data_IF_408983378579
#
_entry.id   IF_408983378579
#
_cell.length_a   1.000
_cell.length_b   1.000
_cell.length_c   1.000
_cell.angle_alpha   90.00
_cell.angle_beta   90.00
_cell.angle_gamma   90.00
#
_symmetry.space_group_name_H-M   'P 1'
#
loop_
_entity.id
_entity.type
_entity.pdbx_description
1 polymer ?
#
# COMPACT_ATOMS: atom_id res chain seq x y z
N UNK A 1 17.95 -18.35 4.95
CA UNK A 1 16.26 -17.76 4.81
C UNK A 1 16.00 -16.79 4.22
N UNK A 2 17.11 -16.43 3.57
CA UNK A 2 16.62 -14.76 2.64
C UNK A 2 15.54 -15.75 0.92
N UNK A 3 16.79 -16.63 0.49
CA UNK A 3 15.46 -17.13 -0.90
C UNK A 3 14.07 -17.63 -0.62
N UNK A 4 14.22 -18.05 1.00
CA UNK A 4 12.72 -18.66 1.40
C UNK A 4 11.76 -17.90 1.87
N UNK A 5 12.08 -16.15 1.81
CA UNK A 5 10.95 -15.45 1.91
C UNK A 5 10.39 -14.49 0.97
N UNK A 6 11.27 -15.02 -0.52
CA UNK A 6 11.02 -14.21 -1.94
C UNK A 6 11.24 -13.00 -1.99
N UNK A 7 12.61 -12.31 -1.50
CA UNK A 7 12.59 -11.08 -2.03
C UNK A 7 13.56 -11.39 -2.35
N UNK A 8 13.99 -10.59 -3.79
CA UNK A 8 14.69 -10.70 -4.69
C UNK A 8 15.25 -9.09 -5.33
N UNK A 9 16.59 -9.05 -5.50
CA UNK A 9 17.63 -8.05 -5.62
C UNK A 9 17.70 -7.66 -7.27
N UNK A 10 16.60 -7.49 -7.92
CA UNK A 10 16.67 -7.35 -9.20
C UNK A 10 16.70 -5.96 -10.05
N UNK A 11 16.86 -5.13 -8.82
CA UNK A 11 17.01 -3.68 -9.77
C UNK A 11 18.23 -3.12 -9.20
N UNK A 12 18.45 -3.37 -7.70
CA UNK A 12 19.46 -2.86 -6.79
C UNK A 12 20.56 -3.96 -6.16
N UNK A 13 21.76 -3.68 -6.21
CA UNK A 13 22.41 -4.88 -5.39
C UNK A 13 22.13 -4.56 -3.86
N UNK A 14 21.56 -5.52 -2.70
CA UNK A 14 21.65 -5.98 -1.45
C UNK A 14 22.53 -4.97 -0.55
N UNK A 15 23.91 -4.76 -0.96
CA UNK A 15 24.40 -4.39 0.02
C UNK A 15 24.33 -2.46 -0.71
N UNK A 16 24.04 -2.45 -1.50
CA UNK A 16 23.43 -1.23 -1.98
C UNK A 16 22.53 -0.13 -1.58
N UNK A 17 21.43 -1.36 -1.82
CA UNK A 17 20.18 -1.13 -1.16
C UNK A 17 20.02 -0.52 -0.08
N UNK A 18 20.54 -1.33 1.25
CA UNK A 18 20.83 -1.79 2.82
C UNK A 18 21.79 -0.12 2.63
N UNK A 19 22.87 -0.02 2.40
CA UNK A 19 23.35 1.67 2.30
C UNK A 19 22.35 2.09 2.10
N UNK A 20 22.02 2.68 0.28
CA UNK A 20 20.88 3.47 0.08
C UNK A 20 19.89 3.63 1.70
N UNK A 21 19.18 2.26 1.85
CA UNK A 21 17.75 2.99 3.18
C UNK A 21 18.85 3.13 4.81
N UNK A 22 19.78 2.94 4.69
CA UNK A 22 21.02 3.38 5.99
C UNK A 22 20.48 5.21 5.74
N UNK A 23 21.42 5.35 4.65
CA UNK A 23 21.90 6.68 4.88
C UNK A 23 20.95 7.97 4.01
N UNK A 24 20.24 7.09 3.09
CA UNK A 24 18.91 8.38 2.63
C UNK A 24 17.65 8.41 3.25
N UNK A 25 17.98 9.04 4.26
CA UNK A 25 16.62 9.64 4.92
C UNK A 25 16.58 10.94 5.12
N UNK A 26 16.49 11.31 4.02
CA UNK A 26 15.49 12.61 3.71
C UNK A 26 14.09 12.81 3.95
N UNK A 27 13.54 11.58 4.45
CA UNK A 27 11.94 11.78 4.60
C UNK A 27 11.56 12.91 5.79
N UNK A 28 12.53 12.69 7.15
CA UNK A 28 12.61 14.15 8.36
C UNK A 28 12.57 15.01 7.92
N UNK A 29 13.65 15.72 6.65
CA UNK A 29 13.74 16.66 6.41
C UNK A 29 12.64 17.00 5.46
N UNK A 30 11.92 16.69 4.73
CA UNK A 30 10.89 17.02 3.98
C UNK A 30 9.65 17.16 4.73
N UNK A 31 9.63 16.17 5.81
CA UNK A 31 8.12 16.13 6.73
C UNK A 31 8.30 15.83 7.98
N UNK A 32 9.13 16.79 8.78
CA UNK A 32 9.61 16.97 10.06
C UNK A 32 8.58 16.28 11.14
N UNK A 33 7.26 16.44 10.89
CA UNK A 33 6.33 16.07 11.47
C UNK A 33 6.20 14.79 11.86
N UNK A 34 6.67 13.92 11.09
CA UNK A 34 6.73 12.52 11.30
C UNK A 34 7.67 11.68 11.96
N UNK A 35 8.55 12.19 12.37
CA UNK A 35 9.82 12.34 13.08
C UNK A 35 8.96 12.42 14.60
N UNK A 36 8.25 13.35 15.48
CA UNK A 36 7.18 13.58 16.52
C UNK A 36 5.87 12.52 16.20
N UNK A 37 5.39 12.02 15.43
CA UNK A 37 4.70 11.15 15.11
C UNK A 37 5.23 9.98 16.06
N UNK A 38 6.40 9.48 15.00
CA UNK A 38 6.97 7.85 15.60
C UNK A 38 7.59 7.91 16.49
N UNK A 39 8.07 9.17 17.14
CA UNK A 39 8.58 9.27 18.59
C UNK A 39 7.53 8.96 19.64
N UNK A 40 5.90 9.73 19.37
CA UNK A 40 4.58 9.74 20.54
C UNK A 40 4.36 8.13 19.95
N UNK A 41 4.86 7.13 19.41
CA UNK A 41 4.78 5.55 19.87
C UNK A 41 5.22 4.92 20.46
N UNK A 42 6.26 5.67 20.97
CA UNK A 42 7.23 5.06 21.78
C UNK A 42 6.59 4.79 22.83
N UNK A 43 5.97 5.14 23.97
CA UNK A 43 4.97 5.08 25.27
C UNK A 43 4.00 4.12 25.09
N UNK A 44 3.60 3.79 23.78
CA UNK A 44 2.04 2.88 23.92
C UNK A 44 1.87 2.59 22.72
N UNK A 45 2.70 1.72 21.76
CA UNK A 45 2.91 0.89 20.30
C UNK A 45 3.58 -0.47 20.55
N UNK A 46 3.08 -1.15 19.59
CA UNK A 46 3.85 -2.92 19.54
C UNK A 46 4.71 -2.80 19.16
N UNK A 47 5.19 -1.11 18.55
CA UNK A 47 6.96 -0.52 17.36
C UNK A 47 7.68 0.29 19.02
N UNK A 48 7.47 -0.15 19.88
CA UNK A 48 7.92 0.72 21.17
C UNK A 48 10.09 0.36 21.18
N UNK A 49 9.81 -0.77 20.91
CA UNK A 49 11.17 -0.92 21.30
C UNK A 49 12.60 -0.88 20.06
N UNK A 50 11.57 -0.69 18.91
CA UNK A 50 12.31 -0.64 17.65
C UNK A 50 12.55 0.91 17.77
N UNK A 51 11.48 1.72 18.39
CA UNK A 51 11.36 3.23 18.62
C UNK A 51 12.88 3.92 19.13
N UNK A 52 12.43 2.53 20.34
CA UNK A 52 13.93 3.35 21.41
C UNK A 52 15.23 3.06 21.42
N UNK A 53 15.24 1.97 19.98
CA UNK A 53 16.31 1.05 19.76
C UNK A 53 17.17 2.26 18.88
N UNK A 54 16.83 2.85 18.12
CA UNK A 54 16.91 4.11 16.35
C UNK A 54 16.33 5.09 16.84
N UNK A 55 15.94 5.87 18.03
CA UNK A 55 15.50 7.15 18.00
C UNK A 55 16.47 8.32 17.38
N UNK A 56 17.79 7.84 17.70
CA UNK A 56 18.88 8.84 17.20
C UNK A 56 19.06 8.45 15.72
N UNK A 57 18.67 7.35 15.29
CA UNK A 57 19.49 7.07 13.36
C UNK A 57 18.43 5.84 13.25
N UNK A 58 17.07 6.58 12.93
CA UNK A 58 16.31 5.84 12.12
C UNK A 58 16.92 5.50 10.63
N UNK A 59 17.10 4.51 10.45
CA UNK A 59 16.92 4.03 8.82
C UNK A 59 15.15 3.89 8.15
N UNK A 60 15.30 4.42 6.97
CA UNK A 60 13.99 4.01 6.16
C UNK A 60 13.10 2.94 6.06
N UNK A 61 14.02 1.94 6.65
CA UNK A 61 13.27 0.57 6.97
C UNK A 61 12.55 0.59 8.06
N UNK A 62 13.07 1.19 9.38
CA UNK A 62 12.51 1.54 10.54
C UNK A 62 11.51 2.16 10.53
N UNK A 63 11.44 3.51 9.61
CA UNK A 63 10.48 4.39 9.74
C UNK A 63 9.26 3.50 9.37
N UNK A 64 9.50 2.77 7.79
CA UNK A 64 8.45 1.82 7.36
C UNK A 64 7.65 0.75 8.57
N UNK A 65 8.77 0.59 9.18
CA UNK A 65 8.05 -0.88 10.12
C UNK A 65 7.31 0.25 10.84
N UNK A 66 7.37 1.31 11.55
CA UNK A 66 6.61 2.66 12.81
C UNK A 66 5.64 3.08 11.68
N UNK A 67 5.32 3.54 10.33
CA UNK A 67 4.08 4.25 10.14
C UNK A 67 3.16 3.73 10.16
N UNK A 68 2.20 4.14 10.26
CA UNK A 68 0.24 4.12 9.77
C UNK A 68 0.57 3.97 8.50
N UNK A 69 -0.43 3.08 7.87
CA UNK A 69 -0.57 3.21 6.24
C UNK A 69 -0.62 4.24 5.69
N UNK A 70 -1.31 5.24 5.99
CA UNK A 70 -1.51 6.27 5.81
C UNK A 70 -0.43 7.53 5.59
N UNK A 71 0.65 7.07 6.29
CA UNK A 71 1.67 7.82 6.40
C UNK A 71 2.89 7.12 4.81
N UNK A 72 2.91 6.07 5.14
CA UNK A 72 3.52 5.03 4.32
C UNK A 72 3.30 5.28 3.09
N UNK A 73 1.38 6.02 2.90
CA UNK A 73 1.41 6.18 1.36
C UNK A 73 2.00 7.55 1.04
N UNK A 74 2.32 8.42 1.98
CA UNK A 74 2.68 9.66 1.81
C UNK A 74 4.28 9.29 1.34
N UNK A 75 4.64 8.67 2.05
CA UNK A 75 6.34 8.10 1.89
C UNK A 75 6.73 7.67 0.44
N UNK A 76 5.62 7.07 -0.35
CA UNK A 76 5.32 6.37 -0.93
C UNK A 76 5.49 7.07 -2.31
N UNK A 77 4.35 8.13 -2.21
CA UNK A 77 4.31 8.92 -3.17
C UNK A 77 5.36 9.90 -3.57
N UNK A 78 5.70 10.62 -1.87
CA UNK A 78 7.33 11.53 -2.09
C UNK A 78 8.63 10.80 -2.75
N UNK A 79 8.34 8.86 -2.75
CA UNK A 79 9.51 8.53 -3.94
C UNK A 79 9.20 8.33 -4.40
N UNK A 80 8.10 8.37 -5.63
CA UNK A 80 7.95 8.33 -6.97
C UNK A 80 7.74 10.13 -7.58
N UNK A 81 7.55 11.14 -6.51
CA UNK A 81 7.89 11.97 -7.26
C UNK A 81 9.34 12.84 -7.21
N UNK A 82 9.90 12.38 -6.42
CA UNK A 82 11.43 12.48 -6.13
C UNK A 82 12.29 11.87 -7.39
N UNK A 83 11.76 10.55 -7.67
CA UNK A 83 12.63 9.45 -8.30
C UNK A 83 12.45 9.26 -10.04
N UNK A 84 11.40 10.24 -10.01
CA UNK A 84 10.19 9.95 -11.61
C UNK A 84 10.20 8.61 -12.67
N UNK A 85 10.25 7.58 -11.28
CA UNK A 85 10.16 6.29 -11.80
C UNK A 85 8.38 6.13 -12.36
N UNK A 86 8.26 5.19 -13.26
CA UNK A 86 7.27 4.38 -13.79
C UNK A 86 6.56 3.81 -12.68
N UNK A 87 5.24 3.24 -12.82
CA UNK A 87 4.34 2.21 -12.62
C UNK A 87 4.15 2.80 -10.99
N UNK A 88 4.02 4.11 -10.76
CA UNK A 88 3.68 4.25 -9.23
C UNK A 88 1.71 3.55 -8.98
N UNK A 89 1.15 2.68 -8.45
CA UNK A 89 0.13 2.44 -7.51
C UNK A 89 -0.45 3.33 -6.43
N UNK A 90 -0.41 4.80 -6.14
CA UNK A 90 -0.39 5.54 -5.04
C UNK A 90 -2.06 5.88 -5.04
N UNK A 91 -2.44 6.02 -6.73
CA UNK A 91 -3.74 6.31 -6.59
C UNK A 91 -4.99 5.17 -6.49
N UNK A 92 -4.31 3.94 -6.40
CA UNK A 92 -5.27 2.92 -5.82
C UNK A 92 -5.17 2.77 -4.68
N UNK A 93 -3.99 2.59 -3.72
CA UNK A 93 -3.63 2.81 -2.44
C UNK A 93 -4.54 2.82 -1.17
N UNK A 94 -5.97 3.71 -1.48
CA UNK A 94 -6.78 4.18 -0.56
C UNK A 94 -7.66 2.91 -0.66
N UNK A 95 -8.07 2.42 -1.86
CA UNK A 95 -8.78 0.99 -1.60
C UNK A 95 -8.01 -0.14 -0.91
N UNK A 96 -6.51 -0.46 -1.24
CA UNK A 96 -5.88 -1.19 -0.06
C UNK A 96 -6.10 -0.68 1.18
N UNK A 97 -6.27 0.17 1.76
CA UNK A 97 -6.54 0.78 2.72
C UNK A 97 -7.66 0.54 3.20
N UNK A 98 -8.71 0.77 2.27
CA UNK A 98 -10.22 0.68 2.86
C UNK A 98 -10.16 -1.04 3.22
N UNK A 99 -9.37 -2.15 2.59
CA UNK A 99 -10.41 -3.53 2.56
C UNK A 99 -8.84 -3.70 4.08
N UNK A 100 -7.62 -3.08 4.02
CA UNK A 100 -6.90 -3.87 4.87
C UNK A 100 -7.83 -3.46 6.39
N UNK A 101 -8.12 -2.19 6.73
CA UNK A 101 -8.79 -1.78 7.70
C UNK A 101 -10.24 -2.29 8.04
N UNK A 102 -10.64 -2.72 6.96
CA UNK A 102 -12.43 -3.52 7.18
C UNK A 102 -11.84 -4.54 7.91
N UNK A 103 -11.05 -5.50 7.03
CA UNK A 103 -10.62 -6.53 7.66
C UNK A 103 -9.95 -6.52 9.37
N UNK A 104 -8.73 -5.71 9.32
CA UNK A 104 -8.62 -5.16 10.76
C UNK A 104 -9.23 -5.00 11.84
N UNK A 105 -10.68 -4.65 11.52
CA UNK A 105 -11.33 -3.75 12.63
C UNK A 105 -12.75 -4.76 12.76
N UNK A 106 -12.81 -5.83 11.88
CA UNK A 106 -13.76 -6.21 11.92
C UNK A 106 -15.38 -5.95 11.15
N UNK A 107 -15.08 -4.78 9.97
CA UNK A 107 -15.93 -4.29 9.60
C UNK A 107 -16.93 -4.92 9.01
N UNK A 108 -18.15 -5.19 8.54
CA UNK A 108 -18.96 -6.33 7.73
C UNK A 108 -18.74 -6.02 5.79
N UNK A 109 -18.05 -6.07 5.39
CA UNK A 109 -18.04 -5.60 3.63
C UNK A 109 -19.36 -6.43 3.60
N UNK A 110 -19.86 -7.36 3.39
CA UNK A 110 -21.60 -7.40 2.90
C UNK A 110 -22.89 -6.58 3.56
N UNK A 111 -22.50 -5.60 4.40
CA UNK A 111 -23.73 -4.66 4.58
C UNK A 111 -23.76 -3.84 3.43
N UNK A 112 -22.21 -3.32 3.22
CA UNK A 112 -22.16 -2.20 1.92
C UNK A 112 -22.26 -2.87 0.26
N UNK A 113 -22.82 -3.89 0.54
CA UNK A 113 -23.18 -4.69 -1.02
C UNK A 113 -25.05 -4.21 -1.41
N UNK A 114 -25.30 -4.10 -0.50
CA UNK A 114 -27.12 -3.43 -0.70
C UNK A 114 -26.87 -2.41 -1.47
N UNK A 115 -28.12 -2.06 -2.52
CA UNK A 115 -28.53 -0.94 -2.80
C UNK A 115 -29.42 -0.24 -2.09
N UNK A 116 -29.79 1.00 -1.89
CA UNK A 116 -29.29 1.81 -2.83
C UNK A 116 -27.33 2.14 -1.96
N UNK A 117 -26.78 2.06 -2.70
CA UNK A 117 -25.02 2.42 -2.65
C UNK A 117 -24.69 3.90 -1.91
N UNK A 118 -24.35 4.07 -0.54
CA UNK A 118 -24.10 5.02 0.42
C UNK A 118 -22.98 5.98 -0.29
N UNK A 119 -22.07 5.37 -1.22
CA UNK A 119 -20.76 6.53 -2.38
C UNK A 119 -21.12 5.93 -3.85
N UNK A 120 -21.30 6.93 -4.50
CA UNK A 120 -21.20 6.93 -6.62
C UNK A 120 -19.94 6.87 -6.62
N UNK A 121 -19.35 5.80 -6.78
CA UNK A 121 -17.78 5.51 -7.63
C UNK A 121 -18.15 5.45 -9.45
N UNK A 122 -17.42 6.09 -9.80
CA UNK A 122 -17.03 5.88 -11.15
C UNK A 122 -15.37 5.00 -11.22
N UNK A 123 -15.42 3.90 -11.33
CA UNK A 123 -14.46 3.06 -11.84
C UNK A 123 -13.58 3.65 -12.95
N UNK A 124 -12.17 3.85 -12.63
CA UNK A 124 -11.18 4.17 -13.77
C UNK A 124 -11.45 3.39 -15.39
N UNK A 125 -10.83 3.99 -16.46
CA UNK A 125 -11.16 3.49 -17.38
C UNK A 125 -9.81 2.01 -17.25
N UNK A 126 -8.96 2.25 -16.35
CA UNK A 126 -7.54 0.92 -16.30
C UNK A 126 -8.31 -0.22 -15.97
N UNK A 127 -8.89 -0.32 -15.26
CA UNK A 127 -9.55 -1.01 -13.90
C UNK A 127 -10.84 -1.75 -14.67
N UNK A 128 -10.97 -0.71 -15.36
CA UNK A 128 -12.35 -1.61 -16.38
C UNK A 128 -11.42 -2.52 -17.40
N UNK A 129 -10.96 -1.98 -17.81
CA UNK A 129 -10.19 -2.66 -19.01
C UNK A 129 -8.87 -3.98 -18.36
N UNK A 130 -8.77 -3.71 -16.84
CA UNK A 130 -8.54 -5.16 -16.71
C UNK A 130 -9.41 -6.25 -16.33
N UNK A 131 -10.24 -5.62 -15.79
CA UNK A 131 -11.67 -6.48 -15.69
C UNK A 131 -12.01 -7.07 -16.90
N UNK A 132 -12.31 -6.57 -18.23
CA UNK A 132 -12.45 -7.00 -19.22
C UNK A 132 -11.61 -8.23 -19.91
N UNK A 133 -10.77 -7.93 -19.24
CA UNK A 133 -9.60 -9.60 -19.91
C UNK A 133 -9.60 -10.96 -19.25
N UNK A 134 -10.65 -10.95 -18.29
CA UNK A 134 -10.94 -11.66 -17.37
C UNK A 134 -12.27 -12.59 -18.11
N UNK A 135 -11.91 -13.45 -18.66
CA UNK A 135 -12.82 -14.37 -19.11
C UNK A 135 -13.86 -15.04 -18.25
N UNK A 136 -15.23 -14.70 -18.94
CA UNK A 136 -16.53 -14.94 -18.37
C UNK A 136 -16.94 -13.79 -17.49
N UNK A 137 -16.38 -12.74 -17.26
CA UNK A 137 -16.76 -11.59 -16.45
C UNK A 137 -17.66 -10.50 -18.45
N UNK A 138 -19.02 -10.41 -18.38
CA UNK A 138 -19.52 -9.80 -19.39
C UNK A 138 -19.87 -8.39 -19.17
N UNK A 139 -19.83 -7.67 -19.80
CA UNK A 139 -19.52 -5.87 -20.11
C UNK A 139 -20.96 -5.26 -19.30
N UNK A 140 -22.09 -6.12 -19.11
CA UNK A 140 -22.97 -5.67 -18.80
C UNK A 140 -23.06 -6.22 -16.86
N UNK A 141 -22.33 -7.16 -16.75
CA UNK A 141 -21.83 -7.12 -14.99
C UNK A 141 -20.78 -6.38 -14.55
N UNK A 142 -19.94 -6.02 -15.74
CA UNK A 142 -18.79 -4.88 -15.41
C UNK A 142 -19.64 -3.48 -14.87
N UNK A 143 -20.31 -3.51 -15.62
CA UNK A 143 -21.11 -1.76 -15.72
C UNK A 143 -21.80 -1.71 -14.41
N UNK A 144 -22.69 -3.16 -14.17
CA UNK A 144 -23.45 -2.97 -12.60
C UNK A 144 -23.10 -2.76 -11.79
N UNK A 145 -21.59 -4.14 -11.58
CA UNK A 145 -20.77 -4.68 -10.28
C UNK A 145 -19.91 -3.73 -9.55
N UNK A 146 -19.20 -2.86 -10.82
CA UNK A 146 -18.15 -2.02 -10.35
C UNK A 146 -18.39 -0.53 -9.79
N UNK A 147 -20.27 -0.38 -9.63
CA UNK A 147 -20.75 0.70 -9.52
C UNK A 147 -20.61 0.98 -7.72
N UNK A 148 -20.90 -0.41 -7.55
CA UNK A 148 -20.43 -0.58 -5.80
C UNK A 148 -19.44 -0.54 -5.50
N UNK A 149 -19.20 0.08 -4.07
CA UNK A 149 -18.32 0.38 -3.50
C UNK A 149 -17.25 -0.56 -3.26
N UNK A 150 -17.55 -1.80 -2.09
CA UNK A 150 -17.14 -2.95 -1.85
C UNK A 150 -16.14 -3.71 -3.25
N UNK A 151 -17.25 -3.86 -4.86
CA UNK A 151 -16.83 -4.44 -5.04
C UNK A 151 -15.68 -3.89 -5.65
N UNK A 152 -15.70 -2.58 -6.15
CA UNK A 152 -14.65 -1.93 -6.97
C UNK A 152 -13.34 -1.66 -5.90
N UNK A 153 -13.74 -1.76 -4.68
CA UNK A 153 -12.68 -1.63 -3.94
C UNK A 153 -11.52 -3.09 -3.59
N UNK A 154 -12.52 -3.77 -3.84
CA UNK A 154 -12.22 -5.33 -4.08
C UNK A 154 -11.07 -5.58 -4.93
N UNK A 155 -11.61 -5.61 -6.39
CA UNK A 155 -11.58 -5.43 -7.55
C UNK A 155 -10.01 -4.69 -7.82
N UNK A 156 -9.95 -3.36 -6.98
CA UNK A 156 -8.60 -2.33 -7.47
C UNK A 156 -7.73 -2.90 -6.36
N UNK A 157 -8.06 -3.38 -5.61
CA UNK A 157 -6.89 -4.21 -4.19
C UNK A 157 -6.11 -5.34 -5.30
N UNK A 158 -7.09 -6.46 -5.55
CA UNK A 158 -6.34 -7.51 -6.55
C UNK A 158 -5.70 -6.73 -7.75
N UNK A 159 -5.94 -5.82 -8.69
CA UNK A 159 -5.05 -5.06 -9.53
C UNK A 159 -4.09 -4.85 -8.86
N UNK A 160 -3.58 -3.81 -7.60
CA UNK A 160 -2.60 -3.46 -7.02
C UNK A 160 -1.65 -5.11 -6.76
N UNK A 161 -2.49 -6.01 -6.17
CA UNK A 161 -1.61 -6.83 -5.92
C UNK A 161 -0.97 -7.81 -7.25
N UNK A 162 -1.99 -7.44 -7.94
CA UNK A 162 -1.24 -8.58 -9.51
C UNK A 162 0.19 -7.52 -9.84
N UNK A 163 0.21 -6.34 -9.71
CA UNK A 163 1.41 -5.41 -10.53
C UNK A 163 2.23 -5.43 -9.20
N UNK A 164 2.52 -5.70 -8.27
CA UNK A 164 3.41 -5.17 -7.49
C UNK A 164 3.83 -6.45 -6.58
N UNK A 165 2.92 -7.65 -6.99
CA UNK A 165 3.52 -9.21 -6.09
C UNK A 165 4.15 -9.56 -7.55
N UNK A 166 5.62 -10.21 -7.43
CA UNK A 166 6.55 -11.00 -8.11
C UNK A 166 6.15 -12.49 -8.16
N UNK A 167 6.11 -12.64 -6.85
CA UNK A 167 6.16 -13.75 -6.57
C UNK A 167 5.55 -14.97 -7.16
N UNK A 168 5.78 -15.63 -8.16
CA UNK A 168 4.73 -16.97 -8.75
C UNK A 168 4.26 -17.74 -8.24
N UNK A 169 4.52 -18.19 -6.30
CA UNK A 169 4.32 -18.90 -6.07
C UNK A 169 2.55 -18.49 -5.21
N UNK A 170 2.81 -16.97 -5.33
CA UNK A 170 1.74 -15.86 -4.58
C UNK A 170 0.87 -16.00 -5.93
N UNK A 171 0.99 -15.40 -6.45
CA UNK A 171 0.08 -15.31 -7.94
C UNK A 171 -0.72 -16.27 -8.66
#
# INVERSE_FOLDING_TARGET
MKNKSGIQFNIIKEEEAKNFLTYNTYYFKIKPYIRNKIINKERNSACSDLIVKYRNNFAIWNIVEVLSFSDFTKLYKMYYDKYETKGSMEKYLWSVRFLRNAAAHNNCLLNSLKIPYSKRITPSKEIINYVSKIDGISRNSRNKKMKNPVIHDFVVTLFVFYNVVTSKKIK
#
